data_IF_681480292124
#
_entry.id   IF_681480292124
#
_cell.length_a   1.000
_cell.length_b   1.000
_cell.length_c   1.000
_cell.angle_alpha   90.00
_cell.angle_beta   90.00
_cell.angle_gamma   90.00
#
_symmetry.space_group_name_H-M   'P 1'
#
loop_
_entity.id
_entity.type
_entity.pdbx_description
1 polymer ?
#
# COMPACT_ATOMS: atom_id res chain seq x y z
N UNK A 1 -23.77 -21.54 -43.85
CA UNK A 1 -23.88 -21.56 -42.58
C UNK A 1 -23.16 -23.27 -42.59
N UNK A 2 -22.40 -23.38 -41.34
CA UNK A 2 -21.79 -25.13 -41.84
C UNK A 2 -22.55 -25.52 -41.15
N UNK A 3 -23.20 -26.71 -41.34
CA UNK A 3 -23.86 -27.89 -40.90
C UNK A 3 -22.88 -28.75 -40.23
N UNK A 4 -23.43 -28.58 -38.93
CA UNK A 4 -23.07 -28.95 -37.14
C UNK A 4 -23.98 -30.38 -37.41
N UNK A 5 -22.79 -31.12 -37.17
CA UNK A 5 -22.93 -32.77 -36.96
C UNK A 5 -23.80 -32.54 -35.25
N UNK A 6 -25.57 -33.00 -35.15
CA UNK A 6 -25.65 -33.36 -34.07
C UNK A 6 -25.48 -33.80 -32.80
N UNK A 7 -24.30 -34.70 -32.99
CA UNK A 7 -23.81 -35.53 -32.16
C UNK A 7 -23.04 -34.77 -30.90
N UNK A 8 -22.65 -34.24 -31.62
CA UNK A 8 -21.21 -33.28 -30.51
C UNK A 8 -22.00 -32.50 -30.17
N UNK A 9 -23.05 -31.69 -30.56
CA UNK A 9 -23.40 -30.86 -29.50
C UNK A 9 -24.55 -31.55 -28.58
N UNK A 10 -25.07 -33.50 -28.99
CA UNK A 10 -25.51 -33.64 -27.76
C UNK A 10 -24.82 -34.32 -26.85
N UNK A 11 -23.20 -34.85 -27.10
CA UNK A 11 -22.64 -35.35 -26.15
C UNK A 11 -21.63 -34.23 -25.52
N UNK A 12 -21.71 -33.03 -25.58
CA UNK A 12 -21.69 -31.76 -25.21
C UNK A 12 -22.25 -31.05 -23.87
N UNK A 13 -23.75 -31.49 -24.77
CA UNK A 13 -25.04 -31.09 -23.48
C UNK A 13 -25.11 -32.08 -22.40
N UNK A 14 -24.89 -33.81 -23.23
CA UNK A 14 -25.08 -34.70 -21.88
C UNK A 14 -24.06 -35.16 -20.95
N UNK A 15 -22.62 -34.22 -21.32
CA UNK A 15 -21.72 -34.73 -20.27
C UNK A 15 -21.62 -32.99 -19.46
N UNK A 16 -22.06 -31.94 -20.20
CA UNK A 16 -21.33 -31.21 -19.71
C UNK A 16 -21.98 -29.49 -19.72
N UNK A 17 -22.79 -29.08 -20.24
CA UNK A 17 -23.40 -27.73 -20.48
C UNK A 17 -25.04 -27.79 -20.78
N UNK A 18 -25.98 -26.30 -20.06
CA UNK A 18 -27.21 -26.40 -21.36
C UNK A 18 -27.17 -26.31 -22.39
N UNK A 19 -28.14 -26.21 -23.27
CA UNK A 19 -27.81 -26.47 -24.51
C UNK A 19 -28.30 -24.89 -25.12
N UNK A 20 -28.20 -23.78 -24.24
CA UNK A 20 -28.45 -22.14 -24.47
C UNK A 20 -27.20 -21.97 -24.70
N UNK A 21 -25.98 -22.66 -23.63
CA UNK A 21 -24.70 -22.11 -24.04
C UNK A 21 -23.83 -22.43 -24.63
N UNK A 22 -24.18 -23.86 -25.10
CA UNK A 22 -23.31 -24.43 -26.36
C UNK A 22 -23.75 -23.42 -28.16
N UNK A 23 -25.41 -23.19 -27.44
CA UNK A 23 -25.52 -21.97 -28.74
C UNK A 23 -24.73 -20.92 -28.51
N UNK A 24 -24.53 -20.23 -27.41
CA UNK A 24 -23.69 -18.81 -27.60
C UNK A 24 -22.31 -19.29 -27.51
N UNK A 25 -21.77 -20.06 -27.15
CA UNK A 25 -20.50 -20.66 -27.59
C UNK A 25 -20.05 -20.51 -28.82
N UNK A 26 -21.23 -21.33 -29.74
CA UNK A 26 -21.06 -21.38 -31.13
C UNK A 26 -21.63 -20.38 -32.52
N UNK A 27 -22.17 -19.03 -31.58
CA UNK A 27 -22.73 -18.07 -31.88
C UNK A 27 -23.95 -18.28 -32.59
N UNK A 28 -24.66 -19.78 -32.59
CA UNK A 28 -25.90 -19.47 -32.87
C UNK A 28 -27.66 -19.27 -32.16
N UNK A 29 -28.31 -19.43 -32.71
CA UNK A 29 -29.60 -18.33 -31.99
C UNK A 29 -29.71 -20.04 -31.29
N UNK A 30 -30.25 -19.40 -30.15
CA UNK A 30 -30.44 -20.99 -29.25
C UNK A 30 -31.74 -21.83 -29.40
N UNK A 31 -33.08 -21.81 -29.85
CA UNK A 31 -33.93 -22.15 -30.52
C UNK A 31 -32.62 -23.24 -31.75
N UNK A 32 -32.01 -23.02 -32.35
CA UNK A 32 -31.17 -23.92 -33.50
C UNK A 32 -30.73 -25.06 -32.20
N UNK A 33 -30.16 -24.79 -31.63
CA UNK A 33 -29.54 -25.85 -30.41
C UNK A 33 -30.53 -26.73 -30.42
N UNK A 34 -31.81 -26.23 -29.41
CA UNK A 34 -32.89 -27.14 -28.73
C UNK A 34 -33.31 -28.16 -30.11
N UNK A 35 -33.63 -27.28 -31.50
CA UNK A 35 -33.91 -28.36 -32.17
C UNK A 35 -33.41 -29.44 -32.67
N UNK A 36 -31.78 -29.09 -33.52
CA UNK A 36 -31.33 -29.60 -33.97
C UNK A 36 -29.86 -30.78 -33.36
N UNK A 37 -30.76 -30.86 -31.91
CA UNK A 37 -29.95 -31.42 -30.31
C UNK A 37 -30.62 -32.91 -30.40
N UNK A 38 -31.68 -32.63 -31.10
CA UNK A 38 -33.10 -34.03 -30.97
C UNK A 38 -32.51 -35.16 -31.12
N UNK A 39 -32.86 -36.06 -30.25
CA UNK A 39 -32.58 -37.49 -29.76
C UNK A 39 -31.85 -38.36 -30.86
N UNK A 40 -32.10 -38.60 -31.82
CA UNK A 40 -31.88 -40.04 -32.88
C UNK A 40 -31.35 -39.40 -33.94
N UNK A 41 -29.94 -39.84 -34.10
CA UNK A 41 -29.71 -40.52 -35.26
C UNK A 41 -27.72 -40.17 -35.08
N UNK A 42 -27.26 -41.31 -35.11
CA UNK A 42 -25.63 -41.18 -34.67
C UNK A 42 -24.35 -42.41 -35.74
N UNK A 43 -23.83 -41.86 -35.91
CA UNK A 43 -22.75 -42.16 -36.64
C UNK A 43 -21.16 -41.90 -36.56
N UNK A 44 -20.54 -40.23 -35.55
CA UNK A 44 -19.14 -40.12 -35.94
C UNK A 44 -18.49 -40.47 -34.97
N UNK A 45 -16.93 -40.98 -35.14
CA UNK A 45 -16.16 -40.97 -33.99
C UNK A 45 -15.87 -39.59 -33.05
N UNK A 46 -15.88 -39.13 -32.70
CA UNK A 46 -14.85 -38.38 -31.48
C UNK A 46 -13.97 -38.68 -31.20
N UNK A 47 -12.66 -37.34 -31.52
CA UNK A 47 -11.37 -37.70 -30.76
C UNK A 47 -11.12 -36.94 -29.03
N UNK A 48 -10.87 -37.56 -28.39
CA UNK A 48 -10.96 -36.82 -27.06
C UNK A 48 -9.44 -36.46 -26.69
N UNK A 49 -8.67 -37.11 -27.38
CA UNK A 49 -6.80 -36.64 -26.72
C UNK A 49 -6.66 -35.48 -27.43
N UNK A 50 -5.61 -34.67 -26.74
CA UNK A 50 -5.07 -33.63 -27.15
C UNK A 50 -4.10 -33.85 -28.35
N UNK A 51 -3.54 -35.00 -28.64
CA UNK A 51 -2.71 -35.65 -29.78
C UNK A 51 -3.74 -35.71 -31.09
N UNK A 52 -4.69 -35.70 -31.02
CA UNK A 52 -5.75 -35.63 -32.47
C UNK A 52 -5.74 -33.84 -32.92
N UNK A 53 -5.54 -32.27 -31.71
CA UNK A 53 -5.39 -31.17 -32.25
C UNK A 53 -3.73 -31.13 -33.08
N UNK A 54 -4.02 -30.46 -34.29
CA UNK A 54 -3.01 -30.16 -34.86
C UNK A 54 -2.31 -29.45 -34.52
N UNK A 55 -0.61 -29.25 -35.31
CA UNK A 55 0.04 -28.47 -34.50
C UNK A 55 -0.10 -26.77 -34.32
N UNK A 56 -1.00 -26.16 -35.25
CA UNK A 56 -1.33 -24.78 -35.23
C UNK A 56 -2.53 -24.62 -34.58
N UNK A 57 -3.51 -25.60 -34.29
CA UNK A 57 -4.28 -25.57 -33.11
C UNK A 57 -3.66 -25.18 -31.92
N UNK A 58 -2.49 -26.08 -31.53
CA UNK A 58 -2.17 -26.88 -30.33
C UNK A 58 -1.58 -25.26 -30.04
N UNK A 59 -0.50 -24.49 -30.99
CA UNK A 59 0.52 -23.16 -30.83
C UNK A 59 -0.60 -22.22 -30.58
N UNK A 60 -2.11 -22.10 -31.69
CA UNK A 60 -3.22 -21.10 -31.29
C UNK A 60 -3.89 -21.08 -29.33
N UNK A 61 -4.01 -22.38 -29.47
CA UNK A 61 -4.58 -22.21 -27.76
C UNK A 61 -3.37 -22.07 -27.09
N UNK A 62 -2.37 -21.83 -27.16
CA UNK A 62 -1.53 -21.40 -25.90
C UNK A 62 -1.63 -20.15 -26.52
N UNK A 63 -0.92 -19.48 -27.61
CA UNK A 63 -1.39 -18.38 -27.61
C UNK A 63 -2.60 -17.18 -27.05
N UNK A 64 -3.90 -17.96 -27.32
CA UNK A 64 -5.31 -17.80 -26.55
C UNK A 64 -5.23 -17.80 -25.43
N UNK A 65 -4.49 -18.49 -24.43
CA UNK A 65 -4.42 -18.30 -22.93
C UNK A 65 -3.58 -17.23 -22.83
N UNK A 66 -2.47 -17.43 -23.56
CA UNK A 66 -1.41 -16.07 -23.17
C UNK A 66 -2.36 -14.80 -23.22
N UNK A 67 -2.95 -14.81 -24.53
CA UNK A 67 -3.62 -13.58 -24.74
C UNK A 67 -5.13 -13.47 -23.98
N UNK A 68 -5.51 -14.07 -23.43
CA UNK A 68 -7.22 -14.23 -22.70
C UNK A 68 -7.95 -14.73 -23.71
N UNK A 69 -8.17 -14.96 -24.72
CA UNK A 69 -8.84 -14.90 -25.63
C UNK A 69 -9.62 -16.51 -25.91
N UNK A 70 -10.41 -16.44 -25.53
CA UNK A 70 -10.72 -18.08 -25.58
C UNK A 70 -12.20 -18.35 -26.49
N UNK A 71 -11.93 -17.66 -27.60
CA UNK A 71 -12.11 -17.94 -28.72
C UNK A 71 -11.94 -17.66 -30.05
N UNK A 72 -11.78 -18.08 -30.83
CA UNK A 72 -10.98 -17.71 -32.17
C UNK A 72 -11.70 -18.46 -33.35
N UNK A 73 -11.92 -17.42 -34.72
CA UNK A 73 -12.55 -17.71 -35.70
C UNK A 73 -11.85 -17.22 -36.65
N UNK A 74 -11.21 -18.08 -37.56
CA UNK A 74 -10.66 -17.80 -38.92
C UNK A 74 -11.52 -18.07 -39.93
N UNK A 75 -11.73 -17.17 -41.26
CA UNK A 75 -12.56 -17.47 -42.17
C UNK A 75 -11.50 -16.95 -43.52
N UNK A 76 -10.48 -17.29 -43.35
CA UNK A 76 -9.73 -16.69 -44.28
C UNK A 76 -9.62 -18.07 -45.71
N UNK A 77 -10.12 -17.25 -47.00
CA UNK A 77 -10.12 -18.13 -47.74
C UNK A 77 -9.89 -19.51 -47.52
N UNK A 78 -10.83 -20.54 -47.69
CA UNK A 78 -10.62 -21.77 -47.47
C UNK A 78 -10.60 -22.46 -46.18
N UNK A 79 -10.04 -22.54 -44.68
CA UNK A 79 -9.44 -22.58 -43.52
C UNK A 79 -10.72 -22.36 -43.15
N UNK A 80 -11.93 -22.35 -42.49
CA UNK A 80 -12.65 -22.26 -42.03
C UNK A 80 -12.38 -23.09 -40.51
N UNK A 81 -11.63 -22.26 -39.41
CA UNK A 81 -10.97 -22.67 -38.33
C UNK A 81 -11.58 -21.95 -37.01
N UNK A 82 -12.17 -22.66 -36.40
CA UNK A 82 -12.60 -22.15 -35.10
C UNK A 82 -12.09 -23.16 -33.67
N UNK A 83 -11.83 -22.22 -32.64
CA UNK A 83 -11.35 -22.99 -31.31
C UNK A 83 -12.06 -22.07 -30.35
N UNK A 84 -12.59 -22.76 -29.33
CA UNK A 84 -12.94 -22.19 -28.45
C UNK A 84 -12.52 -22.90 -26.47
N UNK A 85 -12.11 -22.27 -26.14
CA UNK A 85 -11.76 -23.23 -24.62
C UNK A 85 -12.90 -22.91 -23.48
N UNK A 86 -13.45 -23.42 -22.81
CA UNK A 86 -14.38 -23.45 -22.12
C UNK A 86 -14.70 -23.85 -20.64
N UNK A 87 -14.91 -23.32 -19.98
CA UNK A 87 -15.28 -23.84 -18.45
C UNK A 87 -16.55 -24.73 -18.57
N UNK A 88 -16.56 -25.90 -18.00
CA UNK A 88 -17.24 -26.66 -18.18
C UNK A 88 -17.83 -27.28 -16.82
N UNK A 89 -17.16 -27.53 -15.59
CA UNK A 89 -17.24 -27.92 -14.28
C UNK A 89 -16.55 -27.12 -13.33
N UNK A 90 -17.03 -26.60 -12.10
CA UNK A 90 -17.04 -25.54 -11.13
C UNK A 90 -17.08 -26.67 -9.76
N UNK A 91 -16.20 -26.78 -8.84
CA UNK A 91 -16.31 -26.61 -7.57
C UNK A 91 -15.91 -25.63 -6.88
N UNK A 92 -16.79 -25.64 -6.02
CA UNK A 92 -16.39 -23.91 -5.60
C UNK A 92 -16.20 -24.32 -4.15
N UNK A 93 -16.08 -25.71 -3.43
CA UNK A 93 -16.05 -25.85 -2.46
C UNK A 93 -14.42 -26.55 -2.54
N UNK A 94 -13.71 -27.05 -3.28
CA UNK A 94 -12.24 -26.80 -3.77
C UNK A 94 -11.61 -26.12 -4.78
N UNK A 95 -12.40 -24.72 -4.90
CA UNK A 95 -11.39 -23.98 -5.53
C UNK A 95 -11.27 -24.13 -6.52
N UNK A 96 -11.73 -25.31 -7.75
CA UNK A 96 -10.89 -25.62 -9.11
C UNK A 96 -12.22 -25.58 -9.99
N UNK A 97 -11.45 -25.55 -11.14
CA UNK A 97 -12.19 -25.85 -12.07
C UNK A 97 -11.75 -26.82 -13.46
N UNK A 98 -12.47 -27.44 -13.93
CA UNK A 98 -12.19 -27.65 -15.64
C UNK A 98 -12.70 -27.44 -16.86
N UNK A 99 -11.59 -27.48 -17.95
CA UNK A 99 -12.16 -26.65 -19.31
C UNK A 99 -11.82 -27.99 -19.85
N UNK A 100 -12.56 -27.18 -21.66
CA UNK A 100 -13.14 -27.91 -22.40
C UNK A 100 -12.40 -27.13 -23.16
N UNK A 101 -11.88 -27.72 -24.38
CA UNK A 101 -11.05 -27.41 -25.74
C UNK A 101 -11.87 -28.21 -26.77
N UNK A 102 -12.59 -27.40 -27.59
CA UNK A 102 -13.24 -27.69 -28.84
C UNK A 102 -12.39 -26.87 -30.16
N UNK A 103 -12.03 -27.71 -31.08
CA UNK A 103 -11.54 -27.41 -31.87
C UNK A 103 -12.18 -27.78 -33.79
N UNK A 104 -12.28 -26.88 -34.42
CA UNK A 104 -12.88 -27.26 -35.67
C UNK A 104 -11.94 -26.80 -36.82
N UNK A 105 -12.02 -27.65 -37.45
CA UNK A 105 -10.99 -26.95 -38.85
C UNK A 105 -11.79 -27.86 -40.68
N UNK A 106 -12.56 -27.10 -41.05
CA UNK A 106 -13.82 -27.73 -41.78
C UNK A 106 -14.71 -28.77 -41.64
N UNK A 107 -14.71 -29.87 -42.00
CA UNK A 107 -15.75 -30.94 -41.11
C UNK A 107 -15.09 -31.67 -40.06
N UNK A 108 -13.14 -31.32 -39.85
CA UNK A 108 -12.85 -32.14 -38.78
C UNK A 108 -13.10 -31.46 -37.06
N UNK A 109 -13.35 -32.03 -36.56
CA UNK A 109 -14.06 -31.76 -35.18
C UNK A 109 -12.95 -32.13 -34.08
N UNK A 110 -12.22 -31.95 -33.06
CA UNK A 110 -11.85 -32.31 -32.08
C UNK A 110 -12.51 -31.70 -30.58
N UNK A 111 -12.42 -32.23 -29.57
CA UNK A 111 -12.62 -31.64 -28.51
C UNK A 111 -12.19 -32.64 -26.99
N UNK A 112 -11.27 -31.70 -26.56
CA UNK A 112 -10.29 -32.17 -25.37
C UNK A 112 -10.77 -31.67 -23.92
N UNK A 113 -11.05 -32.83 -22.56
CA UNK A 113 -12.07 -32.48 -22.07
C UNK A 113 -10.79 -33.16 -20.92
N UNK A 114 -10.79 -34.21 -20.02
CA UNK A 114 -9.94 -34.62 -19.16
C UNK A 114 -8.37 -35.12 -19.42
N UNK A 115 -8.50 -35.18 -20.94
CA UNK A 115 -7.44 -35.66 -21.53
C UNK A 115 -6.25 -33.90 -22.11
N UNK A 116 -6.68 -32.86 -21.41
CA UNK A 116 -5.67 -31.82 -21.58
C UNK A 116 -4.19 -32.00 -20.92
N UNK A 117 -3.27 -31.80 -21.89
CA UNK A 117 -2.11 -31.36 -20.88
C UNK A 117 -1.44 -30.92 -19.75
N UNK A 118 -1.10 -31.84 -18.38
CA UNK A 118 -1.44 -31.07 -17.18
C UNK A 118 -0.82 -29.37 -17.37
N UNK A 119 0.58 -29.24 -18.08
CA UNK A 119 1.01 -27.92 -18.52
C UNK A 119 -0.29 -26.89 -18.70
N UNK A 120 -0.84 -27.02 -19.31
CA UNK A 120 -2.49 -26.48 -20.34
C UNK A 120 -2.82 -26.39 -19.59
N UNK A 121 -3.52 -27.16 -18.66
CA UNK A 121 -4.57 -27.09 -17.42
C UNK A 121 -4.01 -26.14 -16.35
N UNK A 122 -3.07 -26.08 -15.80
CA UNK A 122 -2.03 -25.43 -14.97
C UNK A 122 -2.10 -24.19 -15.43
N UNK A 123 -1.64 -23.64 -16.69
CA UNK A 123 -1.52 -22.45 -17.14
C UNK A 123 -3.07 -21.55 -17.37
N UNK A 124 -4.23 -22.37 -17.92
CA UNK A 124 -5.73 -22.29 -17.62
C UNK A 124 -6.00 -21.73 -16.26
N UNK A 125 -5.79 -22.68 -15.40
CA UNK A 125 -6.20 -22.56 -14.00
C UNK A 125 -5.67 -21.09 -13.34
N UNK A 126 -4.45 -20.74 -13.85
CA UNK A 126 -3.72 -19.38 -13.43
C UNK A 126 -4.50 -18.25 -14.46
N UNK A 127 -4.93 -18.24 -15.56
CA UNK A 127 -5.11 -17.13 -16.37
C UNK A 127 -7.04 -17.28 -16.34
N UNK A 128 -7.25 -18.61 -16.26
CA UNK A 128 -9.11 -18.19 -15.96
C UNK A 128 -9.21 -18.89 -14.59
N UNK A 129 -9.23 -18.29 -13.69
CA UNK A 129 -9.49 -18.67 -12.21
C UNK A 129 -10.59 -19.27 -11.96
N UNK A 130 -11.31 -20.43 -11.18
CA UNK A 130 -12.19 -20.73 -10.90
C UNK A 130 -13.41 -20.23 -10.93
N UNK A 131 -13.66 -18.96 -10.14
CA UNK A 131 -14.64 -17.39 -9.83
C UNK A 131 -14.82 -16.72 -10.91
N UNK A 132 -13.91 -16.71 -11.99
CA UNK A 132 -14.25 -15.71 -13.19
C UNK A 132 -14.85 -16.44 -14.32
N UNK A 133 -16.06 -15.88 -15.12
CA UNK A 133 -16.60 -16.15 -16.16
C UNK A 133 -16.19 -15.53 -17.35
N UNK A 134 -16.76 -16.31 -18.56
CA UNK A 134 -16.51 -15.24 -19.85
C UNK A 134 -16.44 -14.38 -20.25
N UNK A 135 -17.97 -13.97 -20.00
CA UNK A 135 -18.31 -12.63 -20.29
C UNK A 135 -17.72 -11.47 -19.37
N UNK A 136 -16.93 -11.94 -18.24
CA UNK A 136 -15.78 -10.84 -16.98
C UNK A 136 -14.33 -10.72 -18.19
N UNK A 137 -14.05 -11.49 -18.85
CA UNK A 137 -12.54 -11.36 -19.83
C UNK A 137 -13.33 -9.53 -20.56
N UNK A 138 -14.82 -10.06 -21.67
CA UNK A 138 -15.05 -9.50 -22.26
C UNK A 138 -15.27 -7.52 -22.09
N UNK A 139 -15.29 -7.68 -20.41
CA UNK A 139 -15.30 -6.27 -19.68
C UNK A 139 -14.51 -5.94 -18.94
N UNK A 140 -13.26 -6.85 -18.86
CA UNK A 140 -12.00 -6.46 -18.68
C UNK A 140 -11.49 -5.76 -19.69
N UNK A 141 -11.45 -6.13 -21.41
CA UNK A 141 -11.29 -4.98 -22.27
C UNK A 141 -11.68 -3.95 -22.37
N UNK A 142 -12.76 -3.52 -21.59
CA UNK A 142 -13.25 -2.14 -21.40
C UNK A 142 -12.58 -1.43 -19.93
N UNK A 143 -11.79 -2.12 -19.45
CA UNK A 143 -10.74 -1.41 -18.23
C UNK A 143 -10.30 -0.22 -18.75
N UNK A 144 -10.33 1.44 -18.39
CA UNK A 144 -9.25 2.51 -18.61
C UNK A 144 -8.15 2.06 -17.55
N UNK A 145 -7.08 1.60 -17.75
CA UNK A 145 -5.90 1.15 -16.92
C UNK A 145 -5.42 2.36 -16.83
N UNK A 146 -5.02 2.31 -15.49
CA UNK A 146 -4.12 3.60 -15.16
C UNK A 146 -3.23 3.59 -14.23
N UNK A 147 -1.71 3.87 -14.48
CA UNK A 147 -0.63 3.17 -14.17
C UNK A 147 0.00 4.49 -12.87
N UNK A 148 0.22 4.36 -11.83
CA UNK A 148 0.13 5.24 -10.81
C UNK A 148 1.43 4.58 -9.72
N UNK A 149 2.68 5.08 -9.70
CA UNK A 149 3.70 4.84 -8.68
C UNK A 149 3.80 3.51 -9.19
N UNK A 150 4.31 2.89 -10.64
CA UNK A 150 4.61 1.62 -11.17
C UNK A 150 3.37 0.52 -10.83
N UNK A 151 2.24 1.06 -10.56
CA UNK A 151 1.35 -0.08 -10.22
C UNK A 151 0.02 0.29 -10.93
N UNK A 152 -0.43 -0.78 -11.42
CA UNK A 152 -1.84 -0.66 -12.59
C UNK A 152 -2.74 -0.88 -11.75
N UNK A 153 -3.65 0.15 -12.35
CA UNK A 153 -5.03 0.38 -11.33
C UNK A 153 -6.32 0.28 -12.80
N UNK A 154 -7.61 -0.29 -12.53
CA UNK A 154 -8.48 0.04 -12.82
C UNK A 154 -9.37 0.61 -12.89
N UNK A 155 -9.59 1.97 -13.81
CA UNK A 155 -10.60 2.74 -13.46
C UNK A 155 -11.93 2.93 -14.37
N UNK A 156 -12.90 2.29 -14.13
CA UNK A 156 -14.03 1.84 -14.86
C UNK A 156 -14.94 2.85 -15.56
N UNK A 157 -15.44 3.18 -16.27
CA UNK A 157 -16.33 4.32 -16.42
C UNK A 157 -17.86 3.96 -15.44
N UNK A 158 -18.69 4.59 -15.60
CA UNK A 158 -19.77 4.27 -14.51
C UNK A 158 -20.74 2.84 -14.99
N UNK A 159 -20.80 2.80 -16.13
CA UNK A 159 -21.63 1.40 -16.79
C UNK A 159 -20.53 0.31 -16.71
N UNK A 160 -19.72 -0.01 -17.22
CA UNK A 160 -18.32 -0.62 -16.57
C UNK A 160 -18.68 -1.12 -14.95
N UNK A 161 -18.33 -0.21 -14.38
CA UNK A 161 -18.15 -0.60 -12.80
C UNK A 161 -19.73 -0.86 -12.22
N UNK A 162 -20.66 -0.72 -12.83
CA UNK A 162 -21.96 -1.40 -12.55
C UNK A 162 -22.51 -2.77 -13.07
N UNK A 163 -21.53 -3.08 -14.18
CA UNK A 163 -21.75 -4.27 -14.75
C UNK A 163 -20.68 -5.30 -14.12
N UNK A 164 -19.49 -4.67 -13.15
CA UNK A 164 -18.19 -5.27 -12.52
C UNK A 164 -19.14 -5.78 -10.76
N UNK A 165 -19.42 -4.90 -10.83
CA UNK A 165 -20.39 -4.86 -9.18
C UNK A 165 -21.33 -6.02 -9.53
N UNK A 166 -22.14 -6.64 -11.06
CA UNK A 166 -22.64 -7.53 -10.97
C UNK A 166 -22.01 -8.58 -11.49
N UNK A 167 -20.76 -8.48 -11.16
CA UNK A 167 -20.08 -9.95 -11.81
C UNK A 167 -20.29 -10.94 -10.80
N UNK A 168 -20.00 -10.62 -9.20
CA UNK A 168 -19.44 -11.64 -8.54
C UNK A 168 -20.94 -12.10 -7.60
N UNK A 169 -21.99 -11.93 -8.04
CA UNK A 169 -23.59 -12.74 -8.17
C UNK A 169 -23.63 -13.99 -7.79
N UNK A 170 -23.04 -14.99 -6.65
CA UNK A 170 -22.66 -16.38 -6.28
C UNK A 170 -22.26 -15.94 -4.88
N UNK A 171 -21.59 -15.05 -4.39
CA UNK A 171 -21.01 -15.26 -2.71
C UNK A 171 -21.88 -13.93 -2.31
N UNK A 172 -22.76 -14.12 -1.36
CA UNK A 172 -23.40 -12.77 -0.51
C UNK A 172 -23.79 -11.92 -0.28
N UNK A 173 -24.69 -10.97 -0.09
CA UNK A 173 -25.28 -10.32 0.43
C UNK A 173 -24.14 -9.24 0.62
N UNK A 174 -23.55 -9.06 1.30
CA UNK A 174 -22.81 -8.76 2.33
C UNK A 174 -21.16 -8.12 1.93
N UNK A 175 -21.04 -7.89 0.87
CA UNK A 175 -19.97 -6.71 0.21
C UNK A 175 -20.30 -5.82 -0.02
N UNK A 176 -19.31 -4.71 0.33
CA UNK A 176 -19.65 -3.54 -0.52
C UNK A 176 -19.11 -3.36 -1.74
N UNK A 177 -20.09 -3.01 -2.62
CA UNK A 177 -19.86 -3.19 -4.15
C UNK A 177 -18.39 -2.66 -4.66
N UNK A 178 -17.85 -1.85 -3.92
CA UNK A 178 -16.03 -1.64 -4.26
C UNK A 178 -15.25 -2.23 -4.23
N UNK A 179 -15.44 -3.64 -2.81
CA UNK A 179 -14.65 -4.63 -2.73
C UNK A 179 -14.55 -5.68 -3.94
N UNK A 180 -15.89 -5.87 -4.48
CA UNK A 180 -16.08 -7.13 -5.50
C UNK A 180 -15.46 -5.90 -6.58
N UNK A 181 -15.44 -4.47 -6.99
CA UNK A 181 -15.02 -4.39 -7.94
C UNK A 181 -13.12 -4.23 -7.96
N UNK A 182 -12.57 -4.38 -7.04
CA UNK A 182 -11.54 -4.04 -6.49
C UNK A 182 -10.85 -5.15 -6.64
N UNK A 183 -11.76 -6.48 -6.21
CA UNK A 183 -11.17 -8.39 -6.67
C UNK A 183 -11.13 -8.29 -7.90
N UNK A 184 -11.97 -7.89 -8.99
CA UNK A 184 -12.08 -8.11 -10.30
C UNK A 184 -11.02 -7.22 -10.86
N UNK A 185 -10.43 -6.72 -10.29
CA UNK A 185 -9.29 -6.12 -10.73
C UNK A 185 -7.95 -6.96 -10.74
N UNK A 186 -7.54 -7.48 -9.32
CA UNK A 186 -7.06 -8.37 -9.32
C UNK A 186 -6.53 -9.07 -9.93
N UNK A 187 -8.30 -9.72 -10.35
CA UNK A 187 -7.88 -11.13 -10.63
C UNK A 187 -7.64 -11.18 -11.99
N UNK A 188 -7.98 -9.86 -12.55
CA UNK A 188 -7.13 -9.73 -14.35
C UNK A 188 -5.68 -8.95 -13.95
N UNK A 189 -5.05 -9.22 -13.08
CA UNK A 189 -3.61 -8.97 -12.52
C UNK A 189 -3.03 -7.46 -12.51
N UNK A 190 -4.22 -6.83 -12.02
CA UNK A 190 -3.97 -5.24 -11.28
C UNK A 190 -3.91 -5.02 -10.08
N UNK A 191 -3.52 -4.13 -9.40
CA UNK A 191 -3.20 -3.64 -8.09
C UNK A 191 -4.34 -3.52 -7.82
N UNK A 192 -5.62 -2.97 -8.48
CA UNK A 192 -6.61 -2.78 -7.46
C UNK A 192 -7.73 -1.84 -8.58
N UNK A 193 -8.65 -1.01 -7.95
CA UNK A 193 -9.79 0.01 -8.76
C UNK A 193 -9.54 1.05 -8.43
N UNK A 194 -9.53 2.08 -9.12
CA UNK A 194 -9.64 3.34 -8.91
C UNK A 194 -10.94 4.05 -9.08
N UNK A 195 -11.60 4.44 -8.31
CA UNK A 195 -12.98 4.84 -8.16
C UNK A 195 -12.68 6.48 -9.13
N UNK A 196 -14.03 6.59 -9.87
CA UNK A 196 -14.03 8.24 -10.59
C UNK A 196 -12.95 9.25 -9.55
N UNK A 197 -14.28 9.09 -8.47
CA UNK A 197 -13.84 10.39 -7.81
C UNK A 197 -12.90 10.66 -7.13
N UNK A 198 -11.75 9.35 -6.99
CA UNK A 198 -10.37 9.42 -6.81
C UNK A 198 -9.35 10.00 -8.11
N UNK A 199 -9.85 9.66 -9.15
CA UNK A 199 -9.04 10.00 -10.30
C UNK A 199 -9.71 11.75 -10.45
N UNK A 200 -11.01 11.91 -10.02
CA UNK A 200 -11.48 13.38 -9.92
C UNK A 200 -10.43 14.63 -9.21
N UNK A 201 -10.71 13.73 -7.62
CA UNK A 201 -9.08 13.97 -7.05
C UNK A 201 -8.26 14.56 -7.46
N UNK A 202 -7.74 13.31 -7.84
CA UNK A 202 -6.31 13.88 -8.56
C UNK A 202 -5.74 14.57 -9.34
N UNK A 203 -7.00 14.96 -10.36
CA UNK A 203 -7.03 16.05 -11.31
C UNK A 203 -7.07 17.62 -10.21
N UNK A 204 -8.19 17.60 -9.65
CA UNK A 204 -8.28 18.53 -8.48
C UNK A 204 -7.05 19.13 -7.68
N UNK A 205 -6.22 17.75 -7.70
CA UNK A 205 -4.98 18.58 -7.08
C UNK A 205 -4.05 19.12 -7.89
N UNK A 206 -3.75 19.07 -9.31
CA UNK A 206 -3.09 19.54 -10.69
C UNK A 206 -3.57 21.07 -10.27
N UNK A 207 -4.79 21.47 -10.19
CA UNK A 207 -5.07 22.65 -9.87
C UNK A 207 -4.75 23.59 -8.97
N UNK A 208 -5.17 22.70 -7.77
CA UNK A 208 -4.68 23.28 -6.49
C UNK A 208 -3.53 23.22 -6.40
N UNK A 209 -2.41 22.52 -6.81
CA UNK A 209 -0.56 22.88 -6.72
C UNK A 209 -0.55 23.85 -7.31
N UNK A 210 -1.09 24.43 -8.60
CA UNK A 210 -0.33 25.70 -9.07
C UNK A 210 -0.69 26.66 -8.48
N UNK A 211 -1.47 27.34 -7.31
CA UNK A 211 -1.37 28.08 -6.37
C UNK A 211 -0.20 28.06 -5.28
N UNK A 212 1.12 27.33 -5.50
CA UNK A 212 2.29 26.74 -4.55
C UNK A 212 3.24 26.79 -5.41
N UNK A 213 3.11 27.07 -7.28
CA UNK A 213 3.98 26.69 -8.16
C UNK A 213 4.49 28.17 -8.43
N UNK A 214 5.70 28.35 -8.57
CA UNK A 214 6.65 29.70 -9.23
C UNK A 214 5.94 28.90 -10.77
N UNK A 215 7.08 30.26 -11.58
CA UNK A 215 6.79 30.18 -12.79
C UNK A 215 7.65 28.39 -13.91
N UNK A 216 8.70 28.11 -12.98
CA UNK A 216 9.50 27.06 -13.03
C UNK A 216 8.99 25.68 -13.00
N UNK A 217 7.92 25.75 -12.31
CA UNK A 217 6.79 24.50 -11.83
C UNK A 217 7.79 24.00 -10.46
N UNK A 218 8.64 24.76 -9.72
CA UNK A 218 8.82 24.65 -8.44
C UNK A 218 7.85 24.93 -7.01
N UNK A 219 7.56 23.93 -6.68
CA UNK A 219 6.32 24.29 -5.33
C UNK A 219 6.72 23.90 -4.42
N UNK A 220 6.61 25.01 -3.66
CA UNK A 220 6.68 25.71 -1.80
C UNK A 220 5.65 25.38 -1.10
N UNK A 221 5.33 24.38 -0.34
CA UNK A 221 4.65 24.50 0.89
C UNK A 221 5.20 25.37 1.75
N UNK A 222 4.47 26.28 2.67
CA UNK A 222 5.47 26.84 3.42
C UNK A 222 5.16 26.76 5.06
N UNK A 223 3.78 25.32 4.73
CA UNK A 223 3.58 24.84 6.37
C UNK A 223 3.16 23.35 5.53
N UNK A 224 3.79 22.47 6.17
CA UNK A 224 3.58 20.65 6.01
C UNK A 224 1.95 20.88 6.53
N UNK A 225 1.28 21.61 7.48
CA UNK A 225 -0.05 21.26 7.88
C UNK A 225 -0.88 22.17 7.00
N UNK A 226 -0.67 22.37 5.81
CA UNK A 226 -1.04 22.54 4.79
C UNK A 226 -2.04 21.83 4.04
N UNK A 227 -3.62 21.55 4.72
CA UNK A 227 -4.79 20.49 4.27
C UNK A 227 -4.84 19.80 2.55
N UNK A 228 -4.22 21.07 1.62
CA UNK A 228 -3.59 19.85 0.38
C UNK A 228 -2.47 19.29 0.49
N UNK A 229 -1.38 19.48 1.05
CA UNK A 229 -0.09 18.56 1.69
C UNK A 229 -1.02 17.40 2.55
N UNK A 230 -1.70 17.00 3.26
CA UNK A 230 -2.15 16.44 4.04
C UNK A 230 -2.60 15.24 3.43
N UNK A 231 -3.92 15.88 2.47
CA UNK A 231 -4.84 15.56 1.14
C UNK A 231 -3.75 14.35 0.27
N UNK A 232 -3.28 15.06 -0.04
CA UNK A 232 -1.75 15.03 -1.42
C UNK A 232 -1.20 13.41 -0.93
N UNK A 233 -0.67 13.34 0.41
CA UNK A 233 0.41 12.42 0.96
C UNK A 233 -0.46 11.45 1.35
N UNK A 234 -1.70 11.65 1.97
CA UNK A 234 -2.60 10.12 2.17
C UNK A 234 -3.36 9.80 0.98
N UNK A 235 -3.51 10.44 -0.31
CA UNK A 235 -3.78 10.20 -1.44
C UNK A 235 -2.79 8.90 -2.12
N UNK A 236 -1.54 9.29 -1.84
CA UNK A 236 0.06 9.00 -2.61
C UNK A 236 0.22 7.81 -1.72
N UNK A 237 0.19 7.74 -0.34
CA UNK A 237 0.56 6.47 0.37
C UNK A 237 -0.38 5.29 0.47
N UNK A 238 -1.83 5.92 0.06
CA UNK A 238 -2.74 4.39 0.26
C UNK A 238 -2.34 4.04 -1.00
N UNK A 239 -1.39 4.41 -2.20
CA UNK A 239 -1.07 3.80 -3.25
C UNK A 239 -0.11 3.69 -3.71
N UNK A 240 0.79 3.65 -2.84
CA UNK A 240 2.63 3.13 -2.45
C UNK A 240 3.44 4.32 -3.45
N UNK A 241 2.80 5.31 -3.43
CA UNK A 241 3.90 6.21 -3.34
C UNK A 241 4.15 7.52 -2.43
N UNK A 242 4.89 8.30 -2.82
CA UNK A 242 5.39 9.47 -1.78
C UNK A 242 4.85 10.61 -2.08
N UNK A 243 4.70 11.79 -1.64
CA UNK A 243 3.72 13.08 -2.05
C UNK A 243 5.02 13.92 -2.86
N UNK A 244 6.40 13.44 -2.52
CA UNK A 244 7.22 14.14 -3.82
C UNK A 244 7.61 13.45 -5.21
N UNK A 245 6.85 11.79 -5.45
CA UNK A 245 6.13 11.46 -6.85
C UNK A 245 5.37 11.36 -7.19
N UNK A 246 4.06 11.94 -6.40
CA UNK A 246 2.95 12.88 -6.88
C UNK A 246 3.05 13.93 -7.10
N UNK A 247 4.05 14.83 -6.75
CA UNK A 247 4.14 16.43 -6.92
C UNK A 247 5.05 16.47 -8.52
N UNK A 248 5.79 15.63 -8.76
CA UNK A 248 6.91 15.15 -9.53
C UNK A 248 5.46 14.37 -10.91
N UNK A 249 4.46 13.66 -10.92
CA UNK A 249 3.90 13.09 -11.85
C UNK A 249 2.95 14.61 -11.87
N UNK A 250 2.45 15.33 -11.19
CA UNK A 250 1.44 16.79 -11.70
C UNK A 250 2.14 17.18 -12.71
N UNK A 251 3.82 17.28 -12.80
CA UNK A 251 4.69 18.21 -13.22
C UNK A 251 5.09 19.30 -13.10
N UNK A 252 5.45 18.96 -11.17
CA UNK A 252 6.38 19.77 -10.53
C UNK A 252 7.33 19.39 -9.45
N UNK A 253 8.15 20.26 -9.46
CA UNK A 253 9.25 19.71 -8.30
C UNK A 253 9.39 20.09 -7.03
N UNK A 254 8.92 19.71 -6.03
CA UNK A 254 8.66 20.12 -4.71
C UNK A 254 10.37 20.76 -4.24
N UNK A 255 9.97 21.90 -3.72
CA UNK A 255 11.51 22.45 -3.03
C UNK A 255 11.27 22.70 -1.89
N UNK A 256 12.47 22.38 -1.01
CA UNK A 256 12.11 22.79 0.83
C UNK A 256 12.91 24.04 0.87
N UNK A 257 12.45 24.54 2.49
CA UNK A 257 13.11 25.58 2.91
C UNK A 257 14.58 25.66 2.78
N UNK A 258 15.47 24.82 3.14
CA UNK A 258 17.17 24.79 2.74
C UNK A 258 17.53 24.85 1.32
N UNK A 259 16.55 24.75 0.27
CA UNK A 259 17.11 24.65 -0.96
C UNK A 259 16.84 26.05 -1.72
N UNK A 260 15.66 26.97 -0.72
CA UNK A 260 15.94 28.08 -1.75
C UNK A 260 16.66 29.42 -1.45
N UNK A 261 17.31 29.44 -2.80
CA UNK A 261 18.51 31.09 -2.55
C UNK A 261 17.75 32.00 -2.67
N UNK A 262 16.11 32.10 -2.93
CA UNK A 262 15.40 33.56 -2.63
C UNK A 262 15.54 33.76 -1.31
N UNK A 263 16.39 34.90 -1.06
CA UNK A 263 16.64 35.94 0.22
C UNK A 263 14.68 36.36 0.85
N UNK A 264 14.76 36.50 1.91
CA UNK A 264 14.21 37.85 2.87
C UNK A 264 12.93 37.55 2.45
N UNK A 265 11.96 36.93 2.63
CA UNK A 265 10.57 36.90 2.67
C UNK A 265 10.45 37.03 4.83
N UNK A 266 10.57 38.26 5.33
CA UNK A 266 9.80 38.53 6.56
C UNK A 266 8.81 37.88 6.31
N UNK A 267 8.12 36.66 6.85
CA UNK A 267 6.86 35.67 6.33
C UNK A 267 6.15 36.67 7.90
N UNK A 268 5.30 37.71 7.32
CA UNK A 268 4.62 38.02 8.66
C UNK A 268 3.76 36.78 9.07
N UNK A 269 3.90 36.60 10.63
CA UNK A 269 3.59 35.66 11.52
C UNK A 269 1.66 35.60 11.29
N UNK A 270 1.28 34.67 10.18
CA UNK A 270 0.12 34.34 10.03
C UNK A 270 -0.46 33.36 11.31
N UNK A 271 -0.46 34.02 12.64
CA UNK A 271 -1.32 33.58 13.67
C UNK A 271 -2.43 32.53 13.21
N UNK A 272 -3.14 31.46 13.50
CA UNK A 272 -4.41 30.77 13.09
C UNK A 272 -5.51 31.78 13.88
N UNK A 273 -6.74 32.46 13.34
CA UNK A 273 -7.52 33.27 14.25
C UNK A 273 -8.53 32.30 14.63
N UNK A 274 -7.94 31.04 15.58
CA UNK A 274 -8.47 30.12 16.35
C UNK A 274 -7.44 29.55 17.28
N UNK A 275 -5.81 29.29 17.58
CA UNK A 275 -5.28 29.12 18.67
C UNK A 275 -5.38 30.44 19.41
N UNK A 276 -6.19 30.38 20.36
CA UNK A 276 -5.95 31.22 21.82
C UNK A 276 -4.37 31.37 22.09
N UNK A 277 -4.04 32.60 22.15
CA UNK A 277 -2.59 33.09 22.36
C UNK A 277 -1.72 32.13 23.21
N UNK A 278 -1.06 31.41 23.15
CA UNK A 278 -0.18 30.65 23.83
C UNK A 278 0.72 31.49 23.68
N UNK A 279 1.25 32.12 24.78
CA UNK A 279 2.25 32.77 24.71
C UNK A 279 3.87 32.10 23.77
N UNK A 280 4.79 32.72 23.41
CA UNK A 280 5.65 31.70 23.29
C UNK A 280 6.44 31.79 24.26
N UNK A 281 6.62 30.65 24.82
CA UNK A 281 6.87 30.41 25.96
C UNK A 281 8.83 30.44 25.66
N UNK A 282 9.57 31.55 26.43
CA UNK A 282 10.94 31.33 26.09
C UNK A 282 11.76 30.43 26.99
N UNK A 283 12.97 30.46 26.09
CA UNK A 283 13.92 28.78 26.23
C UNK A 283 13.54 28.87 28.10
N UNK A 284 14.38 30.41 29.10
CA UNK A 284 13.95 30.39 30.12
C UNK A 284 13.08 30.14 31.19
N UNK A 285 12.00 30.24 30.72
CA UNK A 285 10.74 30.11 31.04
C UNK A 285 9.97 28.38 31.12
N UNK A 286 10.54 27.66 29.84
CA UNK A 286 10.44 26.12 29.32
C UNK A 286 11.30 25.66 30.80
N UNK A 287 12.64 25.61 30.57
CA UNK A 287 13.51 25.84 31.80
C UNK A 287 13.10 25.84 32.92
N UNK A 288 12.51 26.84 33.46
CA UNK A 288 11.52 26.62 34.89
C UNK A 288 10.38 26.07 34.51
N UNK A 289 9.66 25.78 34.19
CA UNK A 289 8.64 24.66 33.85
C UNK A 289 9.12 23.24 34.39
N UNK A 290 10.14 22.70 33.14
CA UNK A 290 11.54 21.66 33.50
C UNK A 290 11.65 21.49 35.32
N UNK A 291 12.52 22.57 35.47
CA UNK A 291 12.89 22.76 37.36
C UNK A 291 11.87 22.84 37.88
N UNK A 292 10.75 23.33 38.02
CA UNK A 292 9.68 22.96 38.88
C UNK A 292 8.91 21.54 38.67
N UNK A 293 8.93 20.80 37.50
CA UNK A 293 7.96 19.83 38.02
C UNK A 293 9.39 19.12 38.55
N UNK A 294 10.44 19.10 38.19
CA UNK A 294 11.65 18.46 39.12
C UNK A 294 11.31 18.49 40.89
N UNK A 295 11.36 19.71 40.51
CA UNK A 295 11.71 20.50 42.40
C UNK A 295 10.70 19.98 42.94
N UNK A 296 9.06 19.83 42.39
CA UNK A 296 7.96 18.79 42.94
C UNK A 296 8.59 17.00 43.17
N UNK A 297 9.57 16.77 43.20
CA UNK A 297 10.31 15.18 44.11
C UNK A 297 10.27 15.39 45.15
N UNK A 298 10.78 16.87 45.60
CA UNK A 298 12.09 16.83 46.96
C UNK A 298 10.96 17.30 47.70
N UNK A 299 9.34 17.39 47.69
CA UNK A 299 8.20 18.30 49.29
C UNK A 299 7.49 16.88 49.08
N UNK A 300 7.15 15.66 48.67
CA UNK A 300 6.19 14.73 49.56
C UNK A 300 6.54 13.29 49.48
N UNK A 301 6.11 12.68 50.22
CA UNK A 301 6.14 11.15 50.05
C UNK A 301 5.03 10.72 49.14
N UNK A 302 5.74 11.00 47.66
CA UNK A 302 4.70 10.98 46.49
C UNK A 302 3.68 9.63 46.32
N UNK A 303 2.69 9.42 46.63
CA UNK A 303 1.58 8.33 45.68
C UNK A 303 2.47 7.89 44.40
N UNK A 304 2.07 6.53 43.84
CA UNK A 304 2.34 6.03 42.40
C UNK A 304 1.82 6.80 41.67
N UNK A 305 0.53 7.12 41.75
CA UNK A 305 -0.36 8.22 41.15
C UNK A 305 -0.11 9.80 40.60
N UNK A 306 1.00 9.84 41.43
CA UNK A 306 1.15 11.36 41.57
C UNK A 306 2.63 11.00 40.98
N UNK A 307 4.25 10.37 40.73
CA UNK A 307 4.70 10.08 40.31
C UNK A 307 4.60 9.46 38.51
N UNK A 308 3.62 9.08 38.25
CA UNK A 308 2.72 8.81 37.51
C UNK A 308 2.47 9.98 36.14
N UNK A 309 2.10 10.80 37.22
CA UNK A 309 1.38 12.43 36.34
C UNK A 309 2.39 13.02 35.75
N UNK A 310 3.87 13.23 36.98
CA UNK A 310 5.03 13.84 36.78
C UNK A 310 5.72 13.37 35.74
N UNK A 311 5.43 11.86 35.55
CA UNK A 311 6.53 11.43 34.37
C UNK A 311 5.47 11.81 32.77
N UNK A 312 4.67 11.92 32.70
CA UNK A 312 3.64 12.22 31.32
C UNK A 312 3.79 13.90 31.45
N UNK A 313 3.64 14.87 32.09
CA UNK A 313 4.18 15.73 32.12
C UNK A 313 5.58 16.36 31.86
N UNK A 314 6.24 15.65 32.35
CA UNK A 314 7.69 15.81 31.84
C UNK A 314 7.81 15.30 30.08
N UNK A 315 7.35 14.05 30.14
CA UNK A 315 7.39 13.90 28.50
C UNK A 315 7.03 14.18 27.72
N UNK A 316 5.71 14.65 28.41
CA UNK A 316 4.56 15.86 27.10
C UNK A 316 5.40 17.12 26.76
N UNK A 317 6.00 17.67 27.92
CA UNK A 317 6.81 19.17 27.91
C UNK A 317 8.22 18.97 27.16
N UNK A 318 8.78 18.12 27.55
CA UNK A 318 9.73 17.18 26.47
C UNK A 318 9.39 17.06 25.16
N UNK A 319 8.47 16.31 24.50
CA UNK A 319 8.40 16.40 23.11
C UNK A 319 8.05 17.42 22.14
N UNK A 320 7.10 18.15 23.08
CA UNK A 320 6.45 19.51 22.46
C UNK A 320 7.43 20.75 22.28
N UNK A 321 9.04 20.63 22.64
CA UNK A 321 10.16 21.42 23.10
C UNK A 321 10.45 20.97 21.83
N UNK A 322 10.64 19.39 21.45
CA UNK A 322 11.43 18.95 20.59
C UNK A 322 10.53 19.04 19.04
N UNK A 323 9.12 19.73 18.88
CA UNK A 323 8.25 19.11 18.67
C UNK A 323 7.81 18.27 17.72
N UNK A 324 8.34 17.18 18.51
CA UNK A 324 7.75 15.48 17.98
C UNK A 324 8.73 14.96 17.45
N UNK A 325 9.88 15.69 17.11
CA UNK A 325 11.53 14.81 16.32
C UNK A 325 11.89 14.25 17.82
N UNK A 326 12.60 13.49 16.93
CA UNK A 326 13.98 12.62 17.41
C UNK A 326 15.41 13.44 17.92
N UNK A 327 15.88 13.62 18.64
CA UNK A 327 17.17 14.09 18.86
C UNK A 327 18.45 13.28 18.50
N UNK A 328 18.21 12.27 18.04
CA UNK A 328 19.07 11.94 17.37
C UNK A 328 18.89 11.39 15.72
N UNK A 329 17.62 11.96 14.80
CA UNK A 329 17.64 11.64 13.76
C UNK A 329 18.68 12.82 13.21
N UNK A 330 19.16 12.64 12.08
CA UNK A 330 20.37 13.24 11.43
C UNK A 330 20.81 13.09 9.79
N UNK A 331 21.52 13.78 8.88
CA UNK A 331 21.79 13.46 7.78
C UNK A 331 22.27 12.19 7.67
N UNK A 332 22.98 12.03 8.42
CA UNK A 332 23.78 10.99 8.45
C UNK A 332 23.37 9.28 9.03
N UNK A 333 22.34 9.40 9.37
CA UNK A 333 21.24 8.42 9.68
C UNK A 333 20.89 7.33 9.03
N UNK A 334 20.61 7.78 7.87
CA UNK A 334 19.47 7.51 6.82
C UNK A 334 17.98 7.24 7.18
N UNK A 335 17.24 7.21 6.27
CA UNK A 335 15.92 7.40 6.06
C UNK A 335 15.29 6.51 6.94
N UNK A 336 15.07 6.80 8.15
CA UNK A 336 14.17 6.08 9.21
C UNK A 336 12.78 6.70 8.95
N UNK A 337 12.04 5.81 9.02
CA UNK A 337 10.42 5.79 8.94
C UNK A 337 9.90 6.85 10.08
N UNK A 338 9.19 7.51 9.85
CA UNK A 338 8.20 8.91 10.62
C UNK A 338 6.79 8.31 10.25
N UNK A 339 6.49 7.77 12.27
CA UNK A 339 5.21 7.42 12.06
C UNK A 339 4.38 8.86 12.42
N UNK A 340 2.88 8.88 11.45
CA UNK A 340 2.67 10.49 11.78
C UNK A 340 1.27 10.09 13.02
N UNK A 341 1.01 10.84 14.24
CA UNK A 341 0.00 10.34 14.39
C UNK A 341 -1.29 10.88 13.91
N UNK A 342 -2.34 10.58 14.13
CA UNK A 342 -4.21 11.31 13.76
C UNK A 342 -3.80 12.76 13.96
N UNK A 343 -3.23 13.64 14.82
CA UNK A 343 -3.13 14.86 15.52
C UNK A 343 -1.79 16.08 14.37
N UNK A 344 -1.30 15.40 13.43
CA UNK A 344 -0.42 15.74 12.32
C UNK A 344 1.26 15.34 13.45
N UNK A 345 1.20 15.33 14.65
CA UNK A 345 2.56 15.25 15.28
C UNK A 345 3.07 14.14 14.97
N UNK A 346 4.90 13.48 15.36
CA UNK A 346 4.78 12.67 14.73
C UNK A 346 4.88 11.71 16.31
N UNK A 347 4.69 10.29 15.95
CA UNK A 347 5.20 9.54 17.62
C UNK A 347 6.78 9.54 17.87
N UNK A 348 6.88 10.22 19.27
CA UNK A 348 8.03 9.88 19.58
C UNK A 348 8.03 9.39 21.35
N UNK A 349 9.14 8.88 21.92
CA UNK A 349 9.36 8.27 23.01
C UNK A 349 10.36 8.79 23.85
N UNK A 350 9.83 9.46 25.22
CA UNK A 350 10.71 9.94 26.25
C UNK A 350 11.36 8.63 26.48
N UNK A 351 12.56 8.87 26.75
CA UNK A 351 13.84 7.69 26.87
C UNK A 351 14.85 8.36 27.89
N UNK A 352 14.87 7.30 28.89
CA UNK A 352 15.91 7.74 30.16
C UNK A 352 17.14 7.39 29.59
N UNK A 353 18.25 7.72 30.05
CA UNK A 353 19.42 7.13 28.93
C UNK A 353 20.02 6.54 30.29
N UNK A 354 19.94 7.11 31.99
CA UNK A 354 20.05 6.03 32.98
C UNK A 354 18.67 5.50 33.25
N UNK A 355 19.14 4.20 33.32
CA UNK A 355 17.46 3.62 33.15
C UNK A 355 17.08 3.48 34.75
N UNK A 356 15.57 3.99 34.97
CA UNK A 356 15.15 4.50 36.29
C UNK A 356 15.29 2.61 37.89
N UNK A 357 15.99 1.46 36.64
CA UNK A 357 15.63 0.36 37.48
C UNK A 357 17.47 0.16 38.21
N UNK A 358 18.50 0.95 37.52
CA UNK A 358 19.73 1.26 37.99
C UNK A 358 19.89 2.04 39.33
N UNK A 359 18.82 2.73 39.71
CA UNK A 359 18.82 3.78 40.88
C UNK A 359 19.53 3.34 42.18
N UNK A 360 21.24 3.45 42.63
CA UNK A 360 22.11 2.88 43.26
C UNK A 360 22.71 1.64 43.07
N UNK A 361 22.52 1.40 41.71
CA UNK A 361 23.31 0.34 41.35
C UNK A 361 24.82 0.43 40.58
N UNK A 362 24.62 1.78 39.73
CA UNK A 362 26.07 2.06 38.96
C UNK A 362 26.04 3.04 39.47
N UNK A 363 27.33 3.07 39.35
CA UNK A 363 28.51 4.53 39.40
C UNK A 363 27.52 5.91 38.84
N UNK A 364 27.35 5.66 37.44
CA UNK A 364 26.33 6.66 36.78
C UNK A 364 25.50 6.87 37.44
N UNK A 365 24.20 5.97 37.90
CA UNK A 365 23.39 6.10 38.41
C UNK A 365 23.39 6.45 39.60
N UNK A 366 24.15 6.64 40.73
CA UNK A 366 24.68 7.04 41.74
C UNK A 366 25.01 8.65 41.90
N UNK A 367 26.04 8.84 40.53
CA UNK A 367 26.56 10.20 40.16
C UNK A 367 25.09 11.25 40.21
N UNK A 368 24.37 10.54 39.30
CA UNK A 368 22.99 12.25 38.59
C UNK A 368 21.87 11.76 39.78
N UNK A 369 22.23 10.72 40.62
CA UNK A 369 21.12 10.42 42.07
C UNK A 369 21.58 12.08 42.99
N UNK A 370 22.70 11.90 43.13
CA UNK A 370 23.82 12.63 43.91
C UNK A 370 23.67 13.99 43.26
N UNK A 371 24.03 14.29 42.48
CA UNK A 371 23.84 15.51 41.80
C UNK A 371 22.38 16.16 41.53
N UNK A 372 21.65 15.24 41.09
CA UNK A 372 20.17 16.15 40.02
C UNK A 372 18.55 15.79 41.26
N UNK A 373 19.11 14.74 42.63
CA UNK A 373 18.29 14.20 43.41
C UNK A 373 17.57 13.23 42.89
N UNK A 374 17.41 12.87 41.99
CA UNK A 374 16.97 11.76 40.77
C UNK A 374 17.00 11.28 39.52
N UNK A 375 17.32 9.89 39.15
CA UNK A 375 17.43 9.59 37.70
C UNK A 375 16.34 9.78 36.75
N UNK A 376 14.93 10.35 37.98
CA UNK A 376 13.65 10.86 36.64
C UNK A 376 13.69 12.60 36.36
N UNK A 377 14.71 12.80 35.76
CA UNK A 377 14.62 13.94 35.55
C UNK A 377 15.11 14.71 34.01
N UNK A 378 15.00 15.40 33.89
CA UNK A 378 14.91 16.39 32.09
C UNK A 378 16.53 15.85 31.82
N UNK A 379 17.18 16.47 32.77
CA UNK A 379 18.88 16.32 32.19
C UNK A 379 18.85 14.50 31.74
N UNK A 380 18.30 13.94 32.21
CA UNK A 380 18.89 12.78 32.14
C UNK A 380 17.85 11.76 30.87
N UNK A 381 16.63 12.73 30.38
CA UNK A 381 15.50 12.02 29.32
C UNK A 381 16.46 12.24 27.89
N UNK A 382 15.30 11.62 26.92
CA UNK A 382 15.76 11.73 25.62
C UNK A 382 14.37 11.37 24.55
N UNK A 383 13.87 12.70 24.02
CA UNK A 383 13.07 12.45 22.73
C UNK A 383 13.90 11.28 21.75
N UNK A 384 13.16 9.81 21.42
CA UNK A 384 13.05 9.84 20.27
C UNK A 384 12.56 9.22 19.87
N UNK A 385 12.86 8.68 18.23
CA UNK A 385 11.61 7.58 17.50
C UNK A 385 12.22 6.28 18.01
N UNK A 386 10.82 5.61 17.48
CA UNK A 386 10.80 4.14 17.88
C UNK A 386 12.12 3.13 17.67
N UNK A 387 12.63 3.39 16.55
CA UNK A 387 14.10 3.02 15.80
C UNK A 387 15.27 3.36 16.85
N UNK A 388 15.47 4.47 17.13
CA UNK A 388 16.33 5.19 18.36
C UNK A 388 15.81 4.68 19.25
N UNK A 389 14.78 4.71 20.19
CA UNK A 389 14.62 3.67 20.87
C UNK A 389 14.70 2.82 21.66
N UNK A 390 14.30 1.80 20.11
CA UNK A 390 15.10 0.29 20.42
C UNK A 390 16.48 -0.16 20.55
N UNK A 391 17.28 1.15 19.44
CA UNK A 391 18.56 1.70 19.45
C UNK A 391 19.45 1.75 20.94
N UNK A 392 18.47 2.35 21.18
CA UNK A 392 19.29 3.03 22.55
C UNK A 392 19.14 1.43 24.03
N UNK A 393 18.22 0.80 23.64
CA UNK A 393 18.31 -0.35 24.55
C UNK A 393 18.80 -1.34 24.63
N UNK A 394 19.26 -1.63 22.99
CA UNK A 394 19.99 -3.12 22.65
C UNK A 394 21.31 -3.36 22.20
N UNK A 395 21.08 -2.35 20.77
CA UNK A 395 22.41 -2.14 20.28
C UNK A 395 23.80 -1.80 21.20
N UNK A 396 24.99 -2.49 20.73
CA UNK A 396 25.67 -2.68 21.64
C UNK A 396 25.97 -2.51 22.81
N UNK A 397 24.57 -3.34 23.77
CA UNK A 397 24.66 -3.85 24.98
C UNK A 397 23.94 -2.23 25.94
N UNK A 398 23.09 -1.63 24.53
CA UNK A 398 22.66 -0.28 25.63
C UNK A 398 23.49 0.72 25.73
N UNK A 399 22.58 1.82 25.45
CA UNK A 399 23.16 3.40 25.31
C UNK A 399 23.34 3.97 27.08
N UNK A 400 24.30 4.13 27.65
CA UNK A 400 24.02 4.66 28.99
C UNK A 400 24.21 5.33 29.66
N UNK A 401 25.57 6.18 28.75
CA UNK A 401 26.40 7.26 29.14
C UNK A 401 26.67 7.91 28.23
N UNK A 402 26.26 10.03 28.94
CA UNK A 402 26.18 11.15 28.08
C UNK A 402 27.86 11.52 27.99
N UNK A 403 27.98 12.21 27.23
CA UNK A 403 29.81 12.65 27.16
C UNK A 403 29.84 13.78 26.51
N UNK A 404 30.28 15.06 26.61
CA UNK A 404 30.49 16.33 25.96
C UNK A 404 31.66 16.42 25.54
N UNK A 405 31.94 16.28 24.21
CA UNK A 405 33.02 16.53 23.49
C UNK A 405 33.27 18.02 22.69
N UNK A 406 34.64 18.66 22.93
CA UNK A 406 34.84 20.08 22.24
C UNK A 406 34.89 19.60 20.77
N UNK A 407 33.54 20.30 20.07
CA UNK A 407 33.20 20.26 19.04
C UNK A 407 34.41 20.70 17.51
N UNK A 408 34.56 20.63 16.49
CA UNK A 408 36.06 21.13 15.26
C UNK A 408 35.96 22.99 15.17
N UNK A 409 34.91 23.27 16.07
CA UNK A 409 34.33 24.64 15.71
C UNK A 409 34.57 25.43 17.29
N UNK A 410 34.88 25.16 18.06
CA UNK A 410 34.89 25.24 19.49
C UNK A 410 33.33 25.01 20.15
N UNK A 411 32.46 24.33 19.58
CA UNK A 411 31.11 24.55 19.65
C UNK A 411 31.17 23.05 20.56
N UNK A 412 30.41 22.45 21.98
CA UNK A 412 30.32 21.53 22.63
C UNK A 412 29.33 20.80 21.79
N UNK A 413 29.72 19.16 21.84
CA UNK A 413 29.04 18.48 20.75
C UNK A 413 28.56 16.92 22.11
N UNK A 414 27.54 16.65 21.77
CA UNK A 414 27.28 15.72 22.95
C UNK A 414 26.86 14.69 22.54
N UNK A 415 27.17 13.12 22.80
CA UNK A 415 27.21 11.96 22.47
C UNK A 415 26.57 11.21 23.96
N UNK A 416 25.89 9.94 23.17
CA UNK A 416 25.61 8.77 23.85
C UNK A 416 26.34 7.63 23.88
N UNK A 417 26.77 7.24 24.85
CA UNK A 417 27.72 6.09 24.25
C UNK A 417 27.46 4.71 24.86
N UNK A 418 27.73 3.87 24.33
CA UNK A 418 27.07 2.26 24.49
C UNK A 418 28.29 1.84 25.29
N UNK A 419 27.31 0.45 26.24
CA UNK A 419 28.62 -0.20 27.22
C UNK A 419 29.85 -0.97 26.01
N UNK A 420 29.71 -1.25 25.04
CA UNK A 420 31.02 -1.20 23.99
C UNK A 420 31.98 -0.49 23.42
N UNK A 421 31.52 0.84 23.50
CA UNK A 421 32.05 1.44 23.17
C UNK A 421 31.73 2.80 22.19
N UNK A 422 30.91 2.13 21.50
CA UNK A 422 30.03 3.11 20.29
C UNK A 422 29.49 3.98 20.58
N UNK A 423 29.32 5.04 19.88
CA UNK A 423 28.30 6.82 20.12
C UNK A 423 27.68 6.62 19.10
N UNK A 424 27.21 7.46 19.64
CA UNK A 424 25.90 8.32 18.81
C UNK A 424 25.59 9.92 19.68
N UNK A 425 25.86 10.44 18.32
CA UNK A 425 25.60 12.10 18.10
C UNK A 425 24.06 12.94 18.65
N UNK A 426 23.95 13.73 19.68
CA UNK A 426 22.62 13.80 19.92
C UNK A 426 22.64 14.81 18.70
N UNK A 427 21.75 15.30 17.66
CA UNK A 427 21.99 16.23 16.94
C UNK A 427 21.29 17.70 17.45
N UNK A 428 20.08 17.67 18.33
CA UNK A 428 19.95 18.64 19.13
C UNK A 428 19.59 18.75 20.12
N UNK A 429 20.25 19.56 21.15
CA UNK A 429 20.42 19.02 22.13
C UNK A 429 19.86 20.74 23.43
N UNK A 430 18.92 20.68 24.02
CA UNK A 430 18.21 22.39 24.60
C UNK A 430 18.24 21.92 26.03
N UNK A 431 18.51 20.76 26.53
CA UNK A 431 18.15 20.64 28.49
C UNK A 431 19.35 19.68 28.53
N UNK A 432 19.83 18.95 27.91
CA UNK A 432 20.94 18.01 28.54
C UNK A 432 22.12 19.26 29.39
N UNK A 433 22.64 18.52 30.17
CA UNK A 433 23.66 19.18 31.29
C UNK A 433 24.80 18.40 31.66
N UNK A 434 25.81 18.94 32.11
CA UNK A 434 27.50 18.20 32.57
C UNK A 434 26.61 17.55 33.78
N UNK A 435 27.27 16.71 34.14
CA UNK A 435 27.51 16.32 35.90
C UNK A 435 28.50 17.15 36.33
N UNK A 436 27.99 18.29 37.28
CA UNK A 436 28.91 19.50 37.66
C UNK A 436 28.60 20.64 37.25
N UNK A 437 27.25 20.95 36.42
CA UNK A 437 26.99 22.11 36.06
C UNK A 437 25.77 22.32 36.84
#
# INVERSE_FOLDING_TARGET
MPKWDNEVAKKIISKIVRPGEVSEWLGMKSNWAYNHISKNRTTGKWLEEWSNLDELEQERINEMIEKQEFTYNSNELGNNRFIAIRKYFVNIEAETAKYLIFARNGERIVCVTDLIPREVENHLTVVWPWDVRLKDFELAKKFNILEIFGRSYVCPDYITHVLMSQMCRGRTREFQRSYIVSKCARDFGHYGYLRKDSWDIFNGYKEKIKFFADSDNNVYFPDLKEPLVSQMTSWANKRGGSLNQLISRLGYQRIYHLDNPLQDIVIPFFRPENVVDEEVISHSDWLSKLKNIQSMIQLEKSTEKYRQRRRRELADLLKQKYMYRCQLCGEENGAIPIIEKDDGTHYVEMHHIVALADTGKTEEARLIADEWGSLDTYKNALVVCPHHHRYLHYHHGGFKNLIFENGPNGKEEVFIKSRKGTRIRVVENWHLGKIGD
#
